data_IF_490842767989
#
_entry.id   IF_490842767989
#
_cell.length_a   1.000
_cell.length_b   1.000
_cell.length_c   1.000
_cell.angle_alpha   90.00
_cell.angle_beta   90.00
_cell.angle_gamma   90.00
#
_symmetry.space_group_name_H-M   'P 1'
#
loop_
_entity.id
_entity.type
_entity.pdbx_description
1 polymer ?
#
# COMPACT_ATOMS: atom_id res chain seq x y z
N UNK A 1 -18.95 7.60 -12.06
CA UNK A 1 -17.81 6.12 -12.16
C UNK A 1 -16.79 5.69 -11.24
N UNK A 2 -16.94 4.75 -10.77
CA UNK A 2 -15.72 4.45 -9.95
C UNK A 2 -14.33 4.27 -10.72
N UNK A 3 -14.35 4.13 -12.55
CA UNK A 3 -12.87 3.19 -12.96
C UNK A 3 -12.83 4.56 -13.20
N UNK A 4 -13.44 5.98 -13.30
CA UNK A 4 -12.86 7.14 -13.97
C UNK A 4 -12.23 7.83 -12.55
N UNK A 5 -12.63 7.62 -11.66
CA UNK A 5 -11.87 8.14 -10.56
C UNK A 5 -10.99 7.30 -10.02
N UNK A 6 -11.11 6.13 -10.69
CA UNK A 6 -9.95 5.64 -10.24
C UNK A 6 -8.55 6.09 -11.09
N UNK A 7 -8.67 5.98 -12.32
CA UNK A 7 -8.00 6.81 -13.60
C UNK A 7 -7.28 7.80 -13.19
N UNK A 8 -8.14 8.94 -13.17
CA UNK A 8 -7.79 9.72 -12.58
C UNK A 8 -6.98 10.49 -11.23
N UNK A 9 -7.23 9.02 -9.90
CA UNK A 9 -6.02 9.23 -8.82
C UNK A 9 -4.61 8.66 -9.40
N UNK A 10 -4.95 7.52 -10.68
CA UNK A 10 -3.57 6.73 -11.07
C UNK A 10 -2.70 7.79 -11.73
N UNK A 11 -3.17 8.81 -12.44
CA UNK A 11 -3.08 9.78 -13.01
C UNK A 11 -1.50 11.37 -12.42
N UNK A 12 -1.92 11.30 -11.03
CA UNK A 12 -1.47 11.79 -9.80
C UNK A 12 0.10 11.12 -9.35
N UNK A 13 -0.14 9.97 -9.55
CA UNK A 13 0.96 8.95 -9.32
C UNK A 13 2.36 9.35 -9.86
N UNK A 14 3.46 9.27 -9.74
CA UNK A 14 5.10 9.05 -10.42
C UNK A 14 4.89 8.04 -11.42
N UNK A 15 5.31 7.90 -12.33
CA UNK A 15 5.08 7.02 -14.06
C UNK A 15 5.80 5.55 -13.20
N UNK A 16 6.44 5.14 -12.44
CA UNK A 16 6.96 4.11 -11.83
C UNK A 16 5.99 3.39 -11.03
N UNK A 17 5.71 4.43 -9.79
CA UNK A 17 4.84 4.10 -8.74
C UNK A 17 3.31 3.17 -10.35
N UNK A 18 2.66 4.34 -10.28
CA UNK A 18 1.56 4.53 -11.23
C UNK A 18 1.84 2.53 -11.74
N UNK A 19 2.44 2.46 -12.71
CA UNK A 19 3.12 1.27 -13.83
C UNK A 19 3.12 0.14 -12.38
N UNK A 20 3.45 0.11 -11.30
CA UNK A 20 3.79 -0.96 -10.55
C UNK A 20 2.24 -1.35 -9.76
N UNK A 21 1.22 -0.26 -9.19
CA UNK A 21 0.43 -0.12 -9.01
C UNK A 21 -1.10 -1.16 -9.94
N UNK A 22 -0.31 -0.48 -11.37
CA UNK A 22 -1.39 -1.25 -12.57
C UNK A 22 -1.01 -2.66 -13.14
N UNK A 23 0.07 -2.94 -12.86
CA UNK A 23 -0.08 -4.17 -12.71
C UNK A 23 -0.42 -5.03 -11.82
N UNK A 24 -0.46 -4.91 -10.42
CA UNK A 24 -0.85 -5.42 -9.61
C UNK A 24 -2.23 -5.32 -9.57
N UNK A 25 -2.94 -4.72 -9.55
CA UNK A 25 -4.37 -4.19 -9.61
C UNK A 25 -5.07 -5.29 -11.02
N UNK A 26 -4.58 -5.59 -11.98
CA UNK A 26 -4.86 -6.09 -13.17
C UNK A 26 -4.94 -7.63 -12.95
N UNK A 27 -4.62 -8.19 -11.81
CA UNK A 27 -4.71 -9.54 -11.44
C UNK A 27 -5.84 -9.71 -9.94
N UNK A 28 -6.60 -8.71 -10.09
CA UNK A 28 -7.79 -8.86 -8.67
C UNK A 28 -7.43 -8.56 -7.45
N UNK A 29 -5.65 -8.27 -7.31
CA UNK A 29 -5.39 -8.08 -5.59
C UNK A 29 -4.94 -6.28 -5.68
N UNK A 30 -5.38 -6.23 -4.21
CA UNK A 30 -5.09 -5.06 -3.44
C UNK A 30 -3.84 -4.96 -3.54
N UNK A 31 -3.01 -3.93 -4.73
CA UNK A 31 -1.65 -3.35 -5.11
C UNK A 31 -1.26 -2.29 -3.73
N UNK A 32 -2.04 -2.22 -3.07
CA UNK A 32 -1.75 -1.08 -1.79
C UNK A 32 -2.42 -1.59 -0.41
N UNK A 33 -1.89 -1.87 0.88
CA UNK A 33 -2.26 -2.12 1.79
C UNK A 33 -1.97 -1.21 2.91
N UNK A 34 -2.17 -1.71 4.20
CA UNK A 34 -1.78 -1.14 5.36
C UNK A 34 -0.96 -1.67 5.95
N UNK A 35 0.16 -0.49 7.19
CA UNK A 35 0.90 -1.42 7.88
C UNK A 35 0.13 -1.94 8.71
N UNK A 36 0.21 -3.40 9.82
CA UNK A 36 -0.47 -3.92 11.18
C UNK A 36 0.35 -4.42 11.46
N UNK A 37 0.88 -3.79 12.48
CA UNK A 37 1.99 -4.52 13.87
C UNK A 37 3.46 -4.73 13.23
N UNK A 38 3.78 -3.95 12.19
CA UNK A 38 4.67 -4.24 11.64
C UNK A 38 5.05 -5.13 10.51
N UNK A 39 3.87 -5.86 10.26
CA UNK A 39 3.46 -6.53 9.14
C UNK A 39 3.03 -5.88 8.01
N UNK A 40 3.52 -6.59 6.46
CA UNK A 40 2.60 -6.02 5.08
C UNK A 40 0.66 -6.56 5.78
N UNK A 41 -0.34 -5.47 5.10
CA UNK A 41 -1.43 -5.83 5.66
C UNK A 41 -1.88 -7.01 4.32
N UNK A 42 -1.08 -7.62 3.49
CA UNK A 42 -1.73 -7.85 1.89
C UNK A 42 -0.95 -9.54 2.18
N UNK A 43 0.13 -10.21 2.69
CA UNK A 43 0.76 -11.05 2.50
C UNK A 43 1.17 -12.02 4.00
N UNK A 44 1.15 -10.62 4.95
CA UNK A 44 1.67 -10.82 6.37
C UNK A 44 2.94 -11.05 6.97
N UNK A 45 3.68 -11.45 6.12
CA UNK A 45 4.80 -10.93 6.04
C UNK A 45 5.95 -9.85 6.97
N UNK A 46 6.41 -10.36 7.74
CA UNK A 46 7.29 -9.13 8.77
C UNK A 46 7.98 -7.83 7.84
N UNK A 47 7.60 -6.52 7.91
CA UNK A 47 8.64 -5.54 7.44
C UNK A 47 10.06 -5.51 7.69
N UNK A 48 11.31 -5.45 7.82
CA UNK A 48 12.73 -4.56 8.08
C UNK A 48 11.93 -3.72 8.66
N UNK A 49 13.01 -3.75 10.48
CA UNK A 49 12.26 -3.00 10.83
C UNK A 49 12.10 -1.10 11.15
N UNK A 50 12.77 -0.55 9.90
CA UNK A 50 13.21 0.57 10.10
C UNK A 50 12.10 0.77 8.66
N UNK A 51 11.59 -0.05 7.62
CA UNK A 51 10.38 -0.06 6.99
C UNK A 51 9.16 0.15 7.81
N UNK A 52 8.82 -0.84 8.66
CA UNK A 52 7.94 -0.67 9.37
C UNK A 52 7.54 0.36 10.05
N UNK A 53 8.49 0.97 10.86
CA UNK A 53 8.58 2.57 11.74
C UNK A 53 7.83 3.24 9.92
N UNK A 54 9.18 3.70 9.19
CA UNK A 54 8.74 4.34 7.83
C UNK A 54 7.20 4.08 7.23
N UNK A 55 6.59 2.92 7.20
CA UNK A 55 5.58 3.07 6.60
C UNK A 55 4.35 3.58 7.91
N UNK A 56 4.42 2.79 8.82
CA UNK A 56 3.78 3.25 10.26
C UNK A 56 3.57 4.95 10.67
N UNK A 57 4.79 5.66 10.30
CA UNK A 57 4.64 7.26 10.59
C UNK A 57 4.19 7.72 8.89
N UNK A 58 3.82 6.90 8.39
CA UNK A 58 4.11 7.83 6.45
C UNK A 58 5.13 8.49 6.12
N UNK A 59 6.31 8.28 6.30
CA UNK A 59 7.66 8.85 6.32
C UNK A 59 7.70 8.34 4.61
N UNK A 60 7.57 6.93 4.31
CA UNK A 60 8.31 6.49 3.15
C UNK A 60 7.07 5.84 2.43
N UNK A 61 7.13 5.15 1.03
CA UNK A 61 6.39 4.43 0.43
C UNK A 61 7.06 3.18 0.21
N UNK A 62 6.88 2.32 0.99
CA UNK A 62 7.16 0.87 1.88
C UNK A 62 6.80 -0.04 0.74
N UNK A 63 7.88 -0.85 0.19
CA UNK A 63 7.34 -2.16 -0.64
C UNK A 63 7.36 -3.01 -0.12
N UNK A 64 6.50 -4.00 0.11
CA UNK A 64 6.97 -5.06 1.00
C UNK A 64 7.66 -6.42 -0.08
N UNK A 65 8.95 -6.81 0.28
CA UNK A 65 9.96 -7.59 -0.68
C UNK A 65 8.95 -8.97 -0.51
N UNK A 66 8.38 -9.25 -0.07
CA UNK A 66 7.52 -10.86 -0.06
C UNK A 66 6.48 -10.77 -1.32
N UNK A 67 5.58 -9.63 -1.12
CA UNK A 67 4.57 -9.52 -2.38
C UNK A 67 4.24 -8.61 -3.05
N UNK A 68 5.46 -7.52 -3.24
CA UNK A 68 5.43 -6.71 -3.96
C UNK A 68 4.69 -5.19 -3.76
N UNK A 69 3.60 -5.67 -2.93
CA UNK A 69 2.50 -4.44 -2.61
C UNK A 69 3.25 -3.24 -2.00
N UNK A 70 2.64 -1.83 -1.99
CA UNK A 70 3.24 -1.25 -1.04
C UNK A 70 2.17 -1.02 0.04
N UNK A 71 3.42 -0.54 0.70
CA UNK A 71 2.55 -0.68 2.45
C UNK A 71 2.71 0.60 2.68
N UNK A 72 1.54 1.43 3.03
CA UNK A 72 1.30 2.58 3.81
C UNK A 72 0.70 2.86 5.34
N UNK A 73 0.96 4.05 6.21
CA UNK A 73 0.25 4.08 6.92
C UNK A 73 -1.57 3.92 6.63
N UNK A 74 -1.59 3.25 7.90
CA UNK A 74 -3.17 2.76 8.18
C UNK A 74 -3.68 4.62 8.80
N UNK A 75 -3.97 5.65 8.03
CA UNK A 75 -4.98 6.77 8.32
C UNK A 75 -6.23 6.25 9.89
N UNK A 76 -5.79 7.25 10.77
CA UNK A 76 -6.88 6.31 12.11
C UNK A 76 -7.95 6.42 11.88
N UNK A 77 -8.83 6.96 10.96
CA UNK A 77 -10.50 6.37 10.51
C UNK A 77 -10.94 5.49 9.98
N UNK A 78 -9.95 4.37 9.68
CA UNK A 78 -9.98 3.28 9.75
C UNK A 78 -10.78 2.42 10.56
N UNK A 79 -11.67 2.62 11.60
CA UNK A 79 -12.59 2.31 12.85
C UNK A 79 -11.21 1.32 13.84
N UNK A 80 -11.45 1.95 15.01
CA UNK A 80 -11.63 1.03 15.92
C UNK A 80 -12.32 -0.07 16.33
N UNK A 81 -11.70 -1.48 16.09
CA UNK A 81 -12.34 -2.76 16.52
C UNK A 81 -12.02 -3.20 16.90
N UNK A 82 -11.95 -3.60 18.56
CA UNK A 82 -11.69 -4.40 19.50
C UNK A 82 -10.50 -5.64 19.06
#
# INVERSE_FOLDING_TARGET
DHEVEIARLLALLPPAVRRHVERLHGGGRRAVVWVAGGACGGCFGQLPAQQAIDADKGKSLVRCAGCARYVVHRPWNATASS
#
